data_IF_213859369202
#
_entry.id   IF_213859369202
#
_cell.length_a   1.000
_cell.length_b   1.000
_cell.length_c   1.000
_cell.angle_alpha   90.00
_cell.angle_beta   90.00
_cell.angle_gamma   90.00
#
_symmetry.space_group_name_H-M   'P 1'
#
loop_
_entity.id
_entity.type
_entity.pdbx_description
1 polymer ?
#
# COMPACT_ATOMS: atom_id res chain seq x y z
N UNK A 1 6.70 -0.59 8.94
CA UNK A 1 6.99 -0.48 7.14
C UNK A 1 7.62 -1.75 6.43
N UNK A 2 8.81 -2.19 6.70
CA UNK A 2 9.14 -2.94 6.07
C UNK A 2 7.85 -4.28 5.25
N UNK A 3 7.31 -4.73 6.20
CA UNK A 3 6.54 -6.32 6.52
C UNK A 3 5.02 -5.69 5.84
N UNK A 4 4.32 -4.88 5.91
CA UNK A 4 3.29 -3.98 5.02
C UNK A 4 3.39 -3.94 3.81
N UNK A 5 5.03 -2.98 3.45
CA UNK A 5 5.40 -3.35 2.37
C UNK A 5 5.33 -4.25 1.13
N UNK A 6 6.16 -5.68 2.40
CA UNK A 6 6.03 -6.75 1.28
C UNK A 6 4.75 -7.23 1.14
N UNK A 7 3.65 -7.39 1.99
CA UNK A 7 2.32 -7.55 1.81
C UNK A 7 1.54 -7.29 0.16
N UNK A 8 1.91 -5.56 0.49
CA UNK A 8 1.47 -5.09 -0.53
C UNK A 8 1.72 -5.54 -2.07
N UNK A 9 3.49 -6.01 -1.70
CA UNK A 9 3.67 -6.78 -3.17
C UNK A 9 3.15 -7.85 -3.44
N UNK A 10 2.68 -8.66 -2.35
CA UNK A 10 2.23 -10.09 -2.47
C UNK A 10 0.79 -9.75 -3.09
N UNK A 11 0.04 -8.45 -2.35
CA UNK A 11 -1.38 -8.28 -2.91
C UNK A 11 -1.44 -7.77 -4.41
N UNK A 12 -0.56 -7.27 -5.05
CA UNK A 12 -0.43 -6.73 -6.56
C UNK A 12 -0.72 -8.23 -7.27
N UNK A 13 0.19 -9.29 -6.48
CA UNK A 13 0.66 -10.41 -8.05
C UNK A 13 -0.94 -11.34 -7.69
N UNK A 14 -1.14 -11.37 -6.29
CA UNK A 14 -2.55 -12.36 -6.05
C UNK A 14 -3.39 -11.87 -6.82
N UNK A 15 -3.42 -10.56 -7.11
CA UNK A 15 -4.72 -9.20 -7.60
C UNK A 15 -4.52 -9.90 -9.42
N UNK A 16 -3.47 -10.16 -9.70
CA UNK A 16 -3.58 -10.31 -11.40
C UNK A 16 -3.87 -11.74 -11.32
N UNK A 17 -3.19 -12.62 -10.58
CA UNK A 17 -3.55 -14.05 -10.61
C UNK A 17 -5.53 -14.52 -10.67
N UNK A 18 -5.82 -13.68 -9.95
CA UNK A 18 -7.07 -13.60 -10.17
C UNK A 18 -8.20 -12.78 -11.31
N UNK A 19 -7.68 -11.64 -11.90
CA UNK A 19 -8.04 -11.14 -12.62
C UNK A 19 -7.33 -9.27 -12.97
N UNK A 20 -7.30 -9.57 -14.24
CA UNK A 20 -6.06 -8.45 -15.18
C UNK A 20 -6.90 -7.45 -14.19
N UNK A 21 -8.35 -6.88 -13.92
CA UNK A 21 -8.82 -6.02 -13.61
C UNK A 21 -8.69 -5.77 -12.17
N UNK A 22 -8.83 -6.67 -11.20
CA UNK A 22 -8.23 -7.05 -9.87
C UNK A 22 -7.05 -6.45 -9.51
N UNK A 23 -6.17 -6.87 -10.34
CA UNK A 23 -4.56 -6.47 -10.45
C UNK A 23 -4.38 -5.13 -10.69
N UNK A 24 -4.81 -4.63 -12.04
CA UNK A 24 -4.30 -3.03 -11.97
C UNK A 24 -4.80 -2.05 -10.75
N UNK A 25 -6.14 -2.81 -10.11
CA UNK A 25 -6.65 -2.00 -8.98
C UNK A 25 -6.34 -1.64 -7.88
N UNK A 26 -5.39 -2.78 -7.62
CA UNK A 26 -4.26 -3.15 -6.33
C UNK A 26 -3.12 -2.72 -6.67
N UNK A 27 -2.56 -2.68 -7.39
CA UNK A 27 -1.34 -2.12 -8.29
C UNK A 27 -1.72 -0.48 -8.31
N UNK A 28 -2.78 0.09 -8.57
CA UNK A 28 -2.79 1.59 -8.59
C UNK A 28 -3.01 1.59 -6.90
N UNK A 29 -3.91 1.39 -6.79
CA UNK A 29 -3.78 1.59 -5.07
C UNK A 29 -2.95 1.34 -4.34
N UNK A 30 -1.92 0.75 -4.44
CA UNK A 30 -0.74 0.59 -3.76
C UNK A 30 0.48 1.31 -4.01
N UNK A 31 0.08 1.93 -5.25
CA UNK A 31 1.24 2.90 -5.74
C UNK A 31 1.29 4.17 -5.28
N UNK A 32 -0.61 4.36 -5.71
CA UNK A 32 -0.76 5.38 -5.11
C UNK A 32 -0.47 6.18 -3.66
N UNK A 33 -0.78 4.94 -2.46
CA UNK A 33 -0.08 5.16 -1.38
C UNK A 33 1.54 5.00 -1.18
N UNK A 34 1.94 4.60 -2.29
CA UNK A 34 3.59 4.41 -1.91
C UNK A 34 4.10 5.86 -1.63
N UNK A 35 3.99 6.68 -2.31
CA UNK A 35 4.23 7.90 -2.47
C UNK A 35 4.12 8.52 -1.45
N UNK A 36 3.71 8.91 -0.43
CA UNK A 36 3.31 9.31 0.84
C UNK A 36 3.91 8.29 1.50
N UNK A 37 3.93 7.32 1.67
CA UNK A 37 4.84 6.34 2.56
C UNK A 37 6.14 6.62 2.58
N UNK A 38 6.61 6.76 1.29
CA UNK A 38 8.33 7.40 0.84
C UNK A 38 8.66 8.31 1.59
N UNK A 39 7.90 9.13 1.47
CA UNK A 39 7.58 10.56 2.71
C UNK A 39 7.82 10.28 3.97
N UNK A 40 6.78 9.40 4.61
CA UNK A 40 6.79 9.18 5.97
C UNK A 40 7.81 8.44 6.33
N UNK A 41 8.33 7.34 5.76
CA UNK A 41 9.42 6.76 5.49
C UNK A 41 10.80 7.93 5.94
N UNK A 42 11.00 8.58 5.13
CA UNK A 42 12.16 9.89 5.49
C UNK A 42 11.96 10.51 6.18
N UNK A 43 11.10 11.16 6.16
CA UNK A 43 10.74 12.05 7.62
C UNK A 43 11.10 11.75 8.94
N UNK A 44 10.92 10.14 8.86
CA UNK A 44 11.15 9.62 10.22
C UNK A 44 12.55 8.96 10.47
N UNK A 45 13.56 8.73 9.60
CA UNK A 45 14.72 9.19 9.71
C UNK A 45 15.18 10.14 9.85
N UNK A 46 14.68 11.04 8.91
CA UNK A 46 15.31 12.53 9.21
C UNK A 46 14.63 13.07 10.46
N UNK A 47 14.14 12.62 11.54
CA UNK A 47 13.57 13.11 12.48
C UNK A 47 14.20 11.98 13.95
N UNK A 48 14.54 11.43 13.48
CA UNK A 48 16.01 10.30 13.90
C UNK A 48 17.12 10.80 14.01
N UNK A 49 17.66 11.89 13.05
CA UNK A 49 19.09 12.22 13.07
C UNK A 49 19.73 11.89 12.03
N UNK A 50 19.13 11.03 10.53
CA UNK A 50 19.59 10.44 9.96
C UNK A 50 20.10 11.42 8.78
N UNK A 51 20.56 11.34 8.29
CA UNK A 51 21.09 12.42 7.01
C UNK A 51 20.62 11.91 5.22
N UNK A 52 20.94 12.57 4.83
CA UNK A 52 20.31 12.45 3.47
C UNK A 52 20.51 10.86 2.36
N UNK A 53 22.04 10.26 2.75
CA UNK A 53 21.84 8.78 2.66
C UNK A 53 20.91 8.06 3.32
N UNK A 54 21.12 8.27 4.88
CA UNK A 54 19.91 7.05 5.36
C UNK A 54 18.38 7.02 4.99
N UNK A 55 18.11 8.63 5.10
CA UNK A 55 16.68 8.22 4.11
C UNK A 55 16.62 7.90 2.99
N UNK A 56 17.48 8.06 2.14
CA UNK A 56 17.40 7.19 1.04
C UNK A 56 17.54 5.78 0.93
N UNK A 57 18.50 4.96 1.71
CA UNK A 57 18.31 3.64 2.05
C UNK A 57 16.86 3.49 2.90
N UNK A 58 16.74 3.94 3.42
CA UNK A 58 15.31 3.48 4.23
C UNK A 58 14.11 3.83 3.16
N UNK A 59 14.16 4.76 2.10
CA UNK A 59 12.95 4.52 1.06
C UNK A 59 13.46 3.16 0.10
N UNK A 60 14.74 3.10 -0.05
CA UNK A 60 14.92 2.33 -1.15
C UNK A 60 14.19 0.83 -0.33
N UNK A 61 15.13 0.45 0.89
CA UNK A 61 14.38 -0.94 1.48
C UNK A 61 12.58 -1.19 1.58
N UNK A 62 11.99 0.04 1.77
CA UNK A 62 10.33 0.03 1.06
C UNK A 62 10.82 -0.11 -0.21
N UNK A 63 11.00 0.21 -1.20
CA UNK A 63 10.98 -0.42 -2.59
C UNK A 63 10.91 -2.03 -2.56
N UNK A 64 12.40 -2.15 -2.12
CA UNK A 64 12.65 -3.55 -2.28
C UNK A 64 11.90 -4.41 -1.42
N UNK A 65 11.79 -4.27 -0.78
CA UNK A 65 10.50 -4.96 0.59
C UNK A 65 9.26 -5.10 -0.61
N UNK A 66 8.77 -4.09 -1.20
CA UNK A 66 7.75 -4.72 -1.90
C UNK A 66 7.74 -5.14 -3.29
N UNK A 67 8.89 -5.17 -3.73
CA UNK A 67 9.38 -6.22 -4.82
C UNK A 67 9.79 -7.87 -4.41
N UNK A 68 10.26 -7.84 -3.09
CA UNK A 68 10.22 -8.98 -2.87
C UNK A 68 9.13 -10.12 -2.69
N UNK A 69 8.46 -9.06 -2.09
CA UNK A 69 6.36 -9.52 -2.30
C UNK A 69 5.84 -9.88 -3.41
N UNK A 70 6.56 -9.30 -4.47
CA UNK A 70 6.20 -9.64 -5.40
C UNK A 70 6.84 -10.68 -6.20
N UNK A 71 8.04 -10.81 -5.97
CA UNK A 71 9.00 -12.29 -6.44
C UNK A 71 8.58 -13.42 -5.52
N UNK A 72 8.00 -13.51 -4.47
CA UNK A 72 7.66 -14.49 -3.22
C UNK A 72 6.54 -15.35 -3.75
N UNK A 73 5.10 -14.97 -4.23
CA UNK A 73 4.39 -15.62 -4.85
C UNK A 73 4.60 -15.76 -6.09
N UNK A 74 4.92 -15.39 -7.21
CA UNK A 74 5.53 -15.81 -8.11
C UNK A 74 5.76 -17.16 -8.46
N UNK A 75 6.32 -18.11 -7.14
CA UNK A 75 6.91 -19.37 -7.59
C UNK A 75 5.89 -20.60 -6.72
N UNK A 76 4.63 -19.90 -6.18
CA UNK A 76 4.05 -20.78 -5.55
C UNK A 76 1.84 -20.04 -5.77
N UNK A 77 1.50 -20.91 -6.75
CA UNK A 77 0.04 -20.82 -7.25
C UNK A 77 -0.92 -21.16 -6.11
N UNK A 78 -0.79 -21.67 -4.68
CA UNK A 78 -1.63 -22.40 -3.86
C UNK A 78 -1.60 -21.28 -2.74
N UNK A 79 -0.38 -20.51 -3.06
CA UNK A 79 -0.12 -19.78 -1.75
C UNK A 79 -1.15 -18.60 -2.15
N UNK A 80 -1.28 -18.20 -3.41
CA UNK A 80 -2.30 -17.28 -3.96
C UNK A 80 -3.63 -16.87 -2.84
N UNK A 81 -4.62 -17.83 -2.86
CA UNK A 81 -5.57 -18.21 -1.97
C UNK A 81 -5.52 -17.40 -0.81
N UNK A 82 -4.65 -18.01 -0.37
CA UNK A 82 -4.46 -17.04 1.30
C UNK A 82 -3.73 -16.08 1.49
N UNK A 83 -2.98 -15.78 0.67
CA UNK A 83 -2.16 -14.51 0.07
C UNK A 83 -3.37 -13.60 0.30
N UNK A 84 -4.09 -13.38 -0.67
CA UNK A 84 -5.21 -12.05 -0.76
C UNK A 84 -6.00 -11.98 0.80
N UNK A 85 -6.96 -12.61 1.08
CA UNK A 85 -7.17 -11.75 2.16
C UNK A 85 -6.50 -12.02 3.74
N UNK A 86 -5.12 -12.08 3.63
CA UNK A 86 -3.71 -12.08 4.69
C UNK A 86 -3.23 -11.10 4.29
N UNK A 87 -2.88 -10.76 3.18
CA UNK A 87 -2.85 -9.45 3.01
C UNK A 87 -3.57 -8.14 3.28
N UNK A 88 -4.65 -8.69 2.85
CA UNK A 88 -5.85 -7.29 3.01
C UNK A 88 -6.21 -7.28 4.63
N UNK A 89 -6.05 -8.23 5.19
CA UNK A 89 -5.82 -8.10 7.01
C UNK A 89 -4.91 -7.41 7.50
N UNK A 90 -3.83 -7.40 6.79
CA UNK A 90 -2.36 -6.48 6.92
C UNK A 90 -2.69 -5.16 6.78
N UNK A 91 -3.11 -4.63 5.36
CA UNK A 91 -3.75 -3.27 5.42
C UNK A 91 -4.35 -2.92 5.99
N UNK A 92 -5.67 -3.56 6.89
CA UNK A 92 -6.66 -3.12 7.49
C UNK A 92 -5.97 -2.96 8.64
N UNK A 93 -5.13 -3.92 9.42
CA UNK A 93 -4.76 -3.79 10.54
C UNK A 93 -3.79 -2.48 10.79
N UNK A 94 -2.90 -2.10 9.54
CA UNK A 94 -1.56 -1.49 9.51
C UNK A 94 -2.64 0.44 9.75
N UNK A 95 -3.66 0.64 8.99
CA UNK A 95 -4.96 1.11 8.92
C UNK A 95 -5.60 1.42 10.61
N UNK A 96 -5.58 0.60 10.52
CA UNK A 96 -6.46 0.60 12.11
C UNK A 96 -5.28 0.69 13.08
N UNK A 97 -4.66 0.32 13.68
CA UNK A 97 -3.19 0.32 14.47
C UNK A 97 -2.61 1.62 14.52
N UNK A 98 -2.21 2.12 13.18
CA UNK A 98 -1.49 2.96 12.98
C UNK A 98 -1.62 3.82 12.27
N UNK A 99 -2.46 4.12 11.47
CA UNK A 99 -3.46 5.34 10.62
C UNK A 99 -4.29 6.32 11.29
N UNK A 100 -5.35 5.27 12.00
CA UNK A 100 -6.49 5.91 12.38
C UNK A 100 -6.26 6.65 13.49
N UNK A 101 -5.34 5.85 14.65
CA UNK A 101 -5.12 6.91 15.65
C UNK A 101 -4.25 8.30 16.01
N UNK A 102 -3.16 8.10 14.33
CA UNK A 102 -2.59 9.63 14.25
C UNK A 102 -3.34 10.25 14.21
N UNK A 103 -4.55 9.81 12.83
CA UNK A 103 -5.25 11.24 11.95
C UNK A 103 -6.39 11.79 13.74
N UNK A 104 -6.38 10.98 14.48
CA UNK A 104 -6.91 11.11 15.78
C UNK A 104 -6.37 11.88 16.80
N UNK A 105 -5.23 12.09 16.19
CA UNK A 105 -4.37 13.13 17.35
C UNK A 105 -4.40 14.27 17.15
N UNK A 106 -4.79 14.45 15.78
CA UNK A 106 -4.42 15.63 14.93
C UNK A 106 -5.86 16.60 15.17
N UNK A 107 -5.33 17.97 15.18
CA UNK A 107 -6.90 18.72 15.94
C UNK A 107 -7.64 18.93 14.37
N UNK A 108 -8.72 19.41 14.17
CA UNK A 108 -9.40 19.71 13.15
C UNK A 108 -9.96 18.62 12.50
N UNK A 109 -10.83 18.94 11.19
CA UNK A 109 -11.07 17.70 9.92
C UNK A 109 -10.34 17.42 8.86
N UNK A 110 -9.52 18.30 8.60
CA UNK A 110 -8.51 18.25 7.64
C UNK A 110 -8.04 16.74 7.18
N UNK A 111 -7.62 15.97 7.64
CA UNK A 111 -6.79 15.25 7.91
C UNK A 111 -7.88 13.91 7.53
N UNK A 112 -8.97 14.18 9.01
CA UNK A 112 -10.14 13.38 8.42
C UNK A 112 -10.69 12.78 7.25
N UNK A 113 -10.77 14.19 6.32
CA UNK A 113 -11.81 14.53 5.35
C UNK A 113 -10.41 13.81 4.18
N UNK A 114 -9.28 13.93 4.45
CA UNK A 114 -8.04 13.41 3.37
C UNK A 114 -8.34 11.78 3.53
N UNK A 115 -8.65 11.45 4.76
CA UNK A 115 -8.84 9.26 4.79
C UNK A 115 -10.31 9.48 3.53
N UNK A 116 -11.56 10.09 3.95
CA UNK A 116 -12.31 10.32 3.21
C UNK A 116 -12.15 10.54 1.37
N UNK A 117 -11.29 11.05 1.26
CA UNK A 117 -10.62 11.54 -0.13
C UNK A 117 -10.16 10.43 -0.84
N UNK A 118 -9.15 9.41 0.35
CA UNK A 118 -8.82 8.29 -0.45
C UNK A 118 -9.81 7.33 -0.77
N UNK A 119 -10.76 7.46 0.33
CA UNK A 119 -11.83 6.17 -0.10
C UNK A 119 -13.03 6.36 -1.27
N UNK A 120 -12.72 7.97 -1.33
CA UNK A 120 -13.33 8.32 -3.17
C UNK A 120 -12.54 7.92 -3.55
N UNK A 121 -11.14 8.76 -3.68
CA UNK A 121 -10.41 7.81 -4.95
C UNK A 121 -10.34 6.64 -5.41
N UNK A 122 -10.45 5.75 -4.60
CA UNK A 122 -10.60 4.34 -4.84
C UNK A 122 -11.19 3.92 -5.31
N UNK A 123 -13.21 4.27 -4.94
CA UNK A 123 -14.25 4.04 -5.52
C UNK A 123 -13.76 4.73 -6.81
N UNK A 124 -13.42 6.26 -7.19
CA UNK A 124 -13.57 6.82 -8.52
C UNK A 124 -12.46 5.50 -9.45
N UNK A 125 -11.44 4.97 -8.83
CA UNK A 125 -10.55 4.73 -9.95
C UNK A 125 -11.51 3.31 -10.43
N UNK A 126 -12.12 2.66 -9.55
CA UNK A 126 -12.84 1.34 -9.48
C UNK A 126 -13.74 1.56 -11.14
N UNK A 127 -14.59 2.30 -10.50
CA UNK A 127 -15.51 2.69 -11.59
C UNK A 127 -14.75 3.09 -13.07
N UNK A 128 -14.19 3.84 -12.75
CA UNK A 128 -12.99 3.81 -14.42
C UNK A 128 -12.60 2.62 -14.80
N UNK A 129 -11.98 1.90 -13.96
CA UNK A 129 -11.52 1.11 -14.73
C UNK A 129 -12.76 -0.40 -15.21
N UNK A 130 -13.78 0.18 -14.72
CA UNK A 130 -15.56 -0.70 -14.72
C UNK A 130 -15.60 -0.39 -16.42
N UNK A 131 -15.46 1.36 -16.50
CA UNK A 131 -15.73 1.38 -17.92
C UNK A 131 -14.88 1.28 -19.02
N UNK A 132 -13.47 1.22 -18.65
CA UNK A 132 -12.39 1.25 -19.57
C UNK A 132 -12.40 -0.15 -19.66
N UNK A 133 -12.35 -1.25 -18.98
CA UNK A 133 -11.82 -2.85 -19.13
C UNK A 133 -12.94 -3.47 -19.82
N UNK A 134 -14.35 -3.09 -19.75
CA UNK A 134 -15.80 -3.29 -20.35
C UNK A 134 -16.00 -4.75 -20.09
N UNK A 135 -16.00 -5.82 -18.74
CA UNK A 135 -16.48 -6.67 -18.53
C UNK A 135 -17.01 -6.52 -17.24
#
# INVERSE_FOLDING_TARGET
MALHTFFDGVLIVAGFWISMRLGVLLFLAVLLHKIPEGFTAASIVRAAGGGKRAMNLGALTISLSTLAGVCSISLNRELVVAALPFSAGVTVYVAASDLIPEVNKQPGIAISLGVFLGVFLFFVSERLLHMVLGM
#
